data_IF_754943280264
#
_entry.id   IF_754943280264
#
_cell.length_a   1.000
_cell.length_b   1.000
_cell.length_c   1.000
_cell.angle_alpha   90.00
_cell.angle_beta   90.00
_cell.angle_gamma   90.00
#
_symmetry.space_group_name_H-M   'P 1'
#
loop_
_entity.id
_entity.type
_entity.pdbx_description
1 polymer ?
#
# COMPACT_ATOMS: atom_id res chain seq x y z
N UNK A 1 4.50 10.33 -4.24
CA UNK A 1 4.23 8.86 -4.53
C UNK A 1 5.05 7.82 -3.76
N UNK A 2 5.77 7.78 -4.66
CA UNK A 2 7.19 6.86 -4.48
C UNK A 2 7.27 6.14 -2.84
N UNK A 3 7.35 6.62 -2.19
CA UNK A 3 6.92 6.21 -0.60
C UNK A 3 5.75 5.33 -0.57
N UNK A 4 4.37 5.60 -1.11
CA UNK A 4 3.27 4.94 -1.42
C UNK A 4 3.36 3.56 -1.88
N UNK A 5 3.89 3.38 -3.53
CA UNK A 5 4.98 2.72 -3.61
C UNK A 5 5.43 1.13 -2.74
N UNK A 6 6.27 2.21 -1.95
CA UNK A 6 7.27 1.05 -1.58
C UNK A 6 6.43 0.81 0.00
N UNK A 7 5.59 1.39 0.28
CA UNK A 7 4.84 1.18 1.42
C UNK A 7 3.81 0.03 1.05
N UNK A 8 2.82 0.21 -0.20
CA UNK A 8 2.05 -1.09 -0.84
C UNK A 8 3.10 -2.13 -1.34
N UNK A 9 3.99 -2.33 -1.92
CA UNK A 9 5.01 -2.96 -2.09
C UNK A 9 4.89 -4.19 -1.37
N UNK A 10 5.52 -3.33 -0.06
CA UNK A 10 6.08 -4.07 1.34
C UNK A 10 4.51 -4.71 2.02
N UNK A 11 3.65 -3.96 2.21
CA UNK A 11 2.17 -4.61 2.58
C UNK A 11 2.00 -5.54 1.29
N UNK A 12 2.03 -5.64 0.09
CA UNK A 12 1.64 -7.16 -0.48
C UNK A 12 2.53 -8.52 -0.62
N UNK A 13 3.86 -7.98 0.12
CA UNK A 13 4.96 -9.06 0.43
C UNK A 13 5.19 -10.02 1.64
N UNK A 14 4.74 -8.49 2.03
CA UNK A 14 4.25 -8.97 4.29
C UNK A 14 3.02 -9.06 4.64
N UNK A 15 2.13 -9.98 5.18
CA UNK A 15 1.03 -9.39 5.40
C UNK A 15 0.68 -8.77 6.70
N UNK A 16 2.16 -9.39 7.47
CA UNK A 16 2.10 -8.38 9.36
C UNK A 16 1.92 -7.65 9.03
N UNK A 17 3.24 -6.47 7.72
CA UNK A 17 3.03 -5.08 7.33
C UNK A 17 1.70 -4.57 7.14
N UNK A 18 0.92 -5.51 5.84
CA UNK A 18 -0.14 -5.02 5.56
C UNK A 18 -1.23 -4.57 7.09
N UNK A 19 -1.29 -5.69 7.86
CA UNK A 19 -1.97 -5.18 9.05
C UNK A 19 -1.53 -4.05 10.03
N UNK A 20 -0.47 -3.43 9.89
CA UNK A 20 0.03 -2.21 10.46
C UNK A 20 -1.17 -1.09 9.46
N UNK A 21 -0.39 -1.23 8.43
CA UNK A 21 -1.11 -0.23 6.96
C UNK A 21 -2.61 -0.10 7.29
N UNK A 22 -3.60 -1.10 7.34
CA UNK A 22 -4.83 -1.21 7.49
C UNK A 22 -5.20 -1.02 9.06
N UNK A 23 -4.77 -1.30 9.91
CA UNK A 23 -4.97 -0.86 11.29
C UNK A 23 -4.31 0.31 11.91
N UNK A 24 -3.03 0.61 11.52
CA UNK A 24 -1.94 1.43 12.16
C UNK A 24 -1.66 2.80 11.04
N UNK A 25 -2.72 3.14 10.29
CA UNK A 25 -2.24 4.25 9.34
C UNK A 25 -1.76 5.35 9.49
N UNK A 26 -2.26 6.07 10.65
CA UNK A 26 -1.80 7.31 11.33
C UNK A 26 -0.40 6.88 11.67
N UNK A 27 0.45 5.58 12.39
CA UNK A 27 1.87 5.88 12.61
C UNK A 27 2.49 5.15 10.88
N UNK A 28 1.81 5.21 10.46
CA UNK A 28 2.39 4.74 9.20
C UNK A 28 2.86 6.20 8.75
N UNK A 29 1.65 6.95 8.47
CA UNK A 29 1.90 8.05 7.98
C UNK A 29 2.76 9.32 8.51
N UNK A 30 2.65 8.94 9.93
CA UNK A 30 4.26 9.69 10.32
C UNK A 30 5.22 9.05 10.80
N UNK A 31 5.50 7.41 10.36
CA UNK A 31 6.91 7.25 10.19
C UNK A 31 7.48 7.28 8.88
N UNK A 32 7.05 7.40 7.75
CA UNK A 32 7.19 7.64 6.67
C UNK A 32 6.99 9.04 6.26
N UNK A 33 6.58 9.80 6.92
CA UNK A 33 6.71 11.18 7.01
C UNK A 33 6.05 11.80 5.34
N UNK A 34 4.67 10.94 5.49
CA UNK A 34 3.39 11.21 4.61
C UNK A 34 3.33 12.71 4.61
N UNK A 35 3.31 13.20 2.97
CA UNK A 35 2.09 14.23 3.19
C UNK A 35 0.74 14.10 3.40
N UNK A 36 -0.06 14.75 3.54
CA UNK A 36 -1.10 14.74 3.43
C UNK A 36 -2.03 14.26 2.36
N UNK A 37 -1.21 14.86 0.82
CA UNK A 37 -1.92 14.18 -0.22
C UNK A 37 -1.41 12.80 -0.36
N UNK A 38 -0.03 12.40 -0.04
CA UNK A 38 0.18 11.22 0.14
C UNK A 38 -0.24 9.80 1.25
N UNK A 39 -1.08 11.09 2.20
CA UNK A 39 -1.97 9.86 3.40
C UNK A 39 -3.51 9.81 2.58
N UNK A 40 -4.05 11.39 1.98
CA UNK A 40 -5.41 10.84 1.64
C UNK A 40 -5.06 9.52 0.58
N UNK A 41 -3.91 9.36 -0.67
CA UNK A 41 -4.07 8.29 -1.30
C UNK A 41 -3.72 6.67 -0.54
N UNK A 42 -3.26 7.08 0.20
CA UNK A 42 -2.72 5.94 1.49
C UNK A 42 -4.13 5.52 1.91
N UNK A 43 -4.70 5.99 2.48
CA UNK A 43 -5.80 6.04 3.36
C UNK A 43 -7.13 5.62 3.01
N UNK A 44 -7.19 6.36 0.95
CA UNK A 44 -8.15 5.81 0.17
C UNK A 44 -8.13 4.46 -0.41
N UNK A 45 -7.82 4.57 -2.01
CA UNK A 45 -7.67 3.78 -2.98
C UNK A 45 -6.45 2.91 -3.04
N UNK A 46 -5.44 3.36 -2.14
CA UNK A 46 -4.55 1.82 -1.83
C UNK A 46 -4.81 1.12 -0.14
N UNK A 47 -5.65 1.31 0.35
CA UNK A 47 -6.12 0.80 1.97
C UNK A 47 -7.10 -0.08 1.44
N UNK A 48 -7.84 0.00 0.18
CA UNK A 48 -9.10 -0.11 -0.09
C UNK A 48 -8.66 -1.46 -0.99
N UNK A 49 -7.50 -1.24 -2.19
CA UNK A 49 -6.99 -2.27 -2.92
C UNK A 49 -6.34 -3.17 -1.82
N UNK A 50 -5.12 -3.11 -0.70
CA UNK A 50 -4.86 -3.40 -0.31
C UNK A 50 -5.54 -4.65 0.85
N UNK A 51 -6.96 -4.23 0.93
CA UNK A 51 -7.83 -4.96 1.95
C UNK A 51 -8.45 -6.24 1.18
N UNK A 52 -8.15 -5.86 -0.22
CA UNK A 52 -9.00 -6.56 -1.31
C UNK A 52 -8.17 -7.93 -1.56
N UNK A 53 -7.16 -8.03 -1.34
CA UNK A 53 -5.62 -9.06 -1.68
C UNK A 53 -5.95 -10.07 -0.98
N UNK A 54 -5.22 -11.47 -1.41
CA UNK A 54 -5.92 -12.70 -0.69
C UNK A 54 -5.08 -12.33 0.86
N UNK A 55 -5.58 -13.21 1.96
CA UNK A 55 -4.77 -13.54 3.03
C UNK A 55 -4.06 -15.14 2.90
N UNK A 56 -2.45 -15.19 2.83
CA UNK A 56 -1.97 -14.22 2.60
C UNK A 56 -1.66 -13.86 0.88
N UNK A 57 -1.07 -13.35 0.71
CA UNK A 57 -0.57 -13.51 -0.97
C UNK A 57 0.34 -14.53 -0.80
N UNK A 58 0.05 -15.09 -2.53
CA UNK A 58 0.86 -16.22 -2.67
C UNK A 58 2.14 -16.05 -3.05
N UNK A 59 3.40 -16.50 -2.67
CA UNK A 59 4.79 -16.06 -3.21
C UNK A 59 4.65 -15.69 -4.75
N UNK A 60 4.01 -16.50 -5.55
CA UNK A 60 3.89 -16.44 -7.11
C UNK A 60 3.07 -15.36 -7.47
N UNK A 61 2.13 -14.72 -6.70
CA UNK A 61 2.19 -13.84 -7.24
C UNK A 61 1.80 -11.91 -6.59
N UNK A 62 3.29 -12.16 -5.59
CA UNK A 62 3.39 -11.17 -5.34
C UNK A 62 4.11 -9.99 -6.31
N UNK A 63 4.85 -10.61 -6.96
CA UNK A 63 5.24 -9.86 -8.40
C UNK A 63 4.39 -9.22 -9.32
N UNK A 64 3.09 -10.04 -9.26
CA UNK A 64 2.13 -9.23 -10.20
C UNK A 64 1.60 -8.17 -9.89
N UNK A 65 1.10 -8.73 -8.44
CA UNK A 65 0.01 -7.34 -7.16
C UNK A 65 0.83 -6.66 -7.35
N UNK A 66 1.84 -6.28 -6.70
CA UNK A 66 3.35 -5.21 -6.50
C UNK A 66 2.96 -4.49 -8.10
N UNK A 67 3.10 -4.96 -9.07
CA UNK A 67 3.02 -4.27 -10.83
C UNK A 67 1.50 -3.70 -10.83
N UNK A 68 0.48 -4.65 -10.50
CA UNK A 68 -0.66 -4.13 -10.46
C UNK A 68 -0.92 -2.61 -9.44
N UNK A 69 -0.76 -2.79 -8.12
CA UNK A 69 -0.65 -1.42 -7.34
C UNK A 69 0.15 -0.22 -7.84
N UNK A 70 1.48 -0.78 -8.15
CA UNK A 70 1.72 0.94 -8.60
C UNK A 70 1.47 0.89 -9.89
N UNK A 71 0.72 0.24 -10.89
CA UNK A 71 0.05 0.98 -11.81
C UNK A 71 -0.81 2.41 -11.14
N UNK A 72 -1.72 1.14 -10.39
CA UNK A 72 -3.20 2.35 -10.33
C UNK A 72 -2.51 3.62 -9.22
N UNK A 73 -1.51 3.43 -8.33
CA UNK A 73 -0.61 4.34 -7.41
C UNK A 73 -0.16 5.62 -8.26
N UNK A 74 0.19 5.24 -9.41
CA UNK A 74 1.15 6.26 -10.88
C UNK A 74 0.07 6.66 -11.02
N UNK A 75 -1.10 5.70 -11.48
CA UNK A 75 -2.05 6.71 -12.58
C UNK A 75 -3.04 7.96 -11.59
N UNK A 76 -2.68 7.80 -10.28
CA UNK A 76 -3.38 8.59 -9.26
C UNK A 76 -2.92 10.10 -9.07
N UNK A 77 -1.63 9.90 -9.68
CA UNK A 77 -0.31 11.53 -9.66
C UNK A 77 -1.32 12.18 -10.33
N UNK A 78 -1.83 13.22 -9.93
CA UNK A 78 -2.25 14.83 -10.38
C UNK A 78 -1.34 15.79 -10.96
#
# INVERSE_FOLDING_TARGET
MEKIIDISNRAVADYGFRQAVLYGLADIVAKWSLTDEEAAVLSGPVLDELSALPVPVQPADIISEQSRLEEIIRGLSF
#
